data_IF_891613837937
#
_entry.id   IF_891613837937
#
_cell.length_a   1.000
_cell.length_b   1.000
_cell.length_c   1.000
_cell.angle_alpha   90.00
_cell.angle_beta   90.00
_cell.angle_gamma   90.00
#
_symmetry.space_group_name_H-M   'P 1'
#
loop_
_entity.id
_entity.type
_entity.pdbx_description
1 polymer ?
#
# COMPACT_ATOMS: atom_id res chain seq x y z
N UNK A 1 20.16 7.81 18.23
CA UNK A 1 18.71 7.85 17.81
C UNK A 1 18.08 7.11 18.02
N UNK A 2 16.92 7.09 18.83
CA UNK A 2 15.41 6.79 18.67
C UNK A 2 15.23 5.97 17.61
N UNK A 3 14.22 5.05 17.51
CA UNK A 3 13.54 4.75 16.58
C UNK A 3 12.70 4.26 17.29
N UNK A 4 10.91 4.46 16.33
CA UNK A 4 9.85 4.18 16.75
C UNK A 4 8.97 3.52 15.40
N UNK A 5 8.26 2.65 15.96
CA UNK A 5 7.07 1.63 15.68
C UNK A 5 5.78 2.13 16.05
N UNK A 6 4.44 2.22 15.14
CA UNK A 6 3.46 2.57 15.10
C UNK A 6 2.79 0.88 14.26
N UNK A 7 2.31 0.43 14.64
CA UNK A 7 1.28 -0.73 14.79
C UNK A 7 0.27 -0.84 14.81
N UNK A 8 -0.94 -1.78 14.64
CA UNK A 8 -2.06 -2.14 15.04
C UNK A 8 -2.16 -2.27 16.30
N UNK A 9 -2.70 -1.60 17.33
CA UNK A 9 -2.88 -2.52 18.86
C UNK A 9 -3.70 -4.17 18.33
N UNK A 10 -4.69 -4.35 17.91
CA UNK A 10 -5.16 -5.55 17.58
C UNK A 10 -4.95 -5.81 16.08
N UNK A 11 -4.52 -6.98 15.73
CA UNK A 11 -4.52 -7.73 14.36
C UNK A 11 -5.04 -9.30 14.19
N UNK A 12 -5.80 -9.30 13.08
CA UNK A 12 -6.38 -10.90 12.98
C UNK A 12 -6.18 -11.07 11.71
N UNK A 13 -5.55 -12.29 11.77
CA UNK A 13 -5.02 -12.62 10.35
C UNK A 13 -5.88 -13.92 9.83
N UNK A 14 -6.34 -14.81 8.70
CA UNK A 14 -6.46 -16.09 8.18
C UNK A 14 -7.57 -16.25 7.73
N UNK A 15 -8.33 -17.22 6.36
CA UNK A 15 -9.15 -17.16 6.44
C UNK A 15 -10.50 -16.76 7.26
N UNK A 16 -11.36 -16.10 7.13
CA UNK A 16 -12.59 -15.76 7.81
C UNK A 16 -12.59 -15.36 8.86
N UNK A 17 -11.48 -14.42 8.99
CA UNK A 17 -11.35 -13.76 10.57
C UNK A 17 -11.84 -12.54 10.14
N UNK A 18 -12.86 -12.24 9.48
CA UNK A 18 -14.11 -11.19 9.52
C UNK A 18 -15.22 -11.57 10.66
N UNK A 19 -15.41 -13.14 10.76
CA UNK A 19 -16.05 -13.47 11.86
C UNK A 19 -16.07 -13.16 13.46
N UNK A 20 -14.92 -12.20 13.55
CA UNK A 20 -14.19 -11.54 14.94
C UNK A 20 -14.78 -10.47 14.69
N UNK A 21 -15.53 -9.93 14.39
CA UNK A 21 -15.86 -8.03 14.06
C UNK A 21 -16.96 -7.99 15.00
N UNK A 22 -17.77 -9.07 15.09
CA UNK A 22 -19.11 -8.65 16.22
C UNK A 22 -18.54 -8.41 17.70
N UNK A 23 -17.43 -9.09 18.20
CA UNK A 23 -16.98 -9.20 19.58
C UNK A 23 -15.77 -8.04 19.75
N UNK A 24 -15.41 -7.93 18.48
CA UNK A 24 -14.48 -6.62 18.77
C UNK A 24 -15.02 -4.77 18.68
N UNK A 25 -15.94 -5.28 18.27
CA UNK A 25 -17.06 -4.09 18.01
C UNK A 25 -18.06 -3.47 19.32
N UNK A 26 -18.09 -5.04 20.17
CA UNK A 26 -18.94 -4.99 21.63
C UNK A 26 -17.92 -4.77 22.58
N UNK A 27 -17.02 -5.31 22.48
CA UNK A 27 -15.67 -5.33 23.57
C UNK A 27 -15.30 -3.69 23.52
N UNK A 28 -15.54 -3.10 22.57
CA UNK A 28 -14.83 -1.62 21.92
C UNK A 28 -15.91 -0.39 22.21
N UNK A 29 -17.29 -1.20 22.92
CA UNK A 29 -18.74 -0.39 22.93
C UNK A 29 -19.14 0.44 21.62
N UNK A 30 -18.68 0.02 20.26
CA UNK A 30 -19.13 0.97 19.47
C UNK A 30 -20.78 0.69 18.96
N UNK A 31 -21.32 1.85 18.41
CA UNK A 31 -22.63 1.27 18.43
C UNK A 31 -23.42 1.30 17.10
N UNK A 32 -22.53 1.97 16.18
CA UNK A 32 -22.94 2.48 14.53
C UNK A 32 -21.84 2.66 13.79
N UNK A 33 -21.72 1.75 12.49
CA UNK A 33 -20.75 2.45 11.66
C UNK A 33 -21.14 2.78 10.48
N UNK A 34 -20.03 3.55 9.98
CA UNK A 34 -20.28 3.63 8.63
C UNK A 34 -18.84 3.27 7.73
N UNK A 35 -19.74 2.22 7.16
CA UNK A 35 -19.48 0.76 6.26
C UNK A 35 -18.49 2.16 4.89
N UNK A 36 -17.15 2.21 4.72
CA UNK A 36 -16.54 2.66 3.52
C UNK A 36 -15.96 1.59 2.74
N UNK A 37 -16.36 1.44 1.49
CA UNK A 37 -16.50 0.73 0.14
C UNK A 37 -16.29 1.30 -0.83
N UNK A 38 -16.08 0.56 -2.01
CA UNK A 38 -16.32 1.02 -3.45
C UNK A 38 -17.69 -0.09 -3.90
N UNK A 39 -18.19 0.73 -5.23
CA UNK A 39 -19.34 0.22 -6.12
C UNK A 39 -18.44 -1.33 -6.56
N UNK A 40 -17.86 -1.16 -6.89
CA UNK A 40 -17.18 -2.75 -7.39
C UNK A 40 -17.13 -3.98 -6.47
N UNK A 41 -16.84 -3.54 -5.01
CA UNK A 41 -16.48 -4.48 -3.95
C UNK A 41 -18.15 -5.03 -3.98
N UNK A 42 -18.88 -3.80 -3.77
CA UNK A 42 -20.62 -4.27 -3.59
C UNK A 42 -20.89 -5.49 -4.87
N UNK A 43 -20.76 -4.93 -5.70
CA UNK A 43 -21.10 -5.44 -7.33
C UNK A 43 -20.72 -7.23 -7.24
N UNK A 44 -19.60 -7.04 -7.27
CA UNK A 44 -18.61 -8.63 -6.77
C UNK A 44 -18.87 -9.44 -5.31
N UNK A 45 -19.63 -8.58 -4.84
CA UNK A 45 -20.51 -9.35 -3.58
C UNK A 45 -19.10 -9.50 -2.64
N UNK A 46 -18.10 -8.90 -2.63
CA UNK A 46 -16.91 -8.95 -1.28
C UNK A 46 -17.49 -8.18 -0.06
N UNK A 47 -17.81 -7.14 -0.13
CA UNK A 47 -18.46 -5.78 0.77
C UNK A 47 -19.40 -6.39 1.70
N UNK A 48 -20.31 -7.81 0.65
CA UNK A 48 -21.91 -8.45 0.91
C UNK A 48 -21.45 -9.26 2.31
N UNK A 49 -20.04 -10.19 2.28
CA UNK A 49 -19.33 -11.11 3.04
C UNK A 49 -18.83 -10.36 4.35
N UNK A 50 -18.88 -8.71 4.35
CA UNK A 50 -18.73 -7.95 6.14
C UNK A 50 -19.96 -7.53 5.87
N UNK A 51 -21.35 -6.72 5.19
CA UNK A 51 -22.20 -6.55 5.65
C UNK A 51 -23.23 -7.90 5.89
N UNK A 52 -22.76 -9.18 5.83
CA UNK A 52 -23.73 -10.08 6.29
C UNK A 52 -23.45 -10.24 7.87
N UNK A 53 -22.08 -10.56 8.25
CA UNK A 53 -21.49 -10.22 9.53
C UNK A 53 -22.26 -9.27 10.21
N UNK A 54 -22.46 -8.16 9.72
CA UNK A 54 -22.88 -6.91 10.86
C UNK A 54 -24.34 -7.28 10.86
N UNK A 55 -25.20 -7.86 9.63
CA UNK A 55 -26.60 -7.83 9.68
C UNK A 55 -27.05 -9.22 10.95
N UNK A 56 -25.87 -10.24 10.82
CA UNK A 56 -26.62 -11.33 11.40
C UNK A 56 -26.22 -10.60 13.13
N UNK A 57 -25.26 -9.74 13.46
CA UNK A 57 -24.46 -9.14 14.82
C UNK A 57 -26.12 -8.54 15.62
N UNK A 58 -26.82 -7.93 14.44
CA UNK A 58 -27.59 -6.79 14.47
C UNK A 58 -26.34 -5.57 14.90
N UNK A 59 -25.51 -5.15 14.74
CA UNK A 59 -24.86 -4.13 14.13
C UNK A 59 -25.30 -3.23 13.28
N UNK A 60 -26.07 -2.02 13.84
CA UNK A 60 -26.26 -0.71 12.57
C UNK A 60 -25.38 -0.06 12.09
N UNK A 61 -25.34 -0.03 10.83
CA UNK A 61 -24.56 0.65 9.70
C UNK A 61 -25.22 1.42 8.69
N UNK A 62 -24.39 2.59 7.84
CA UNK A 62 -24.78 3.08 6.71
C UNK A 62 -23.45 2.66 5.69
N UNK A 63 -24.02 2.61 4.45
CA UNK A 63 -22.82 2.14 3.17
C UNK A 63 -22.43 3.88 2.67
N UNK A 64 -21.01 3.92 2.67
CA UNK A 64 -20.89 5.02 1.60
C UNK A 64 -19.55 4.11 0.83
N UNK A 65 -19.75 4.62 -0.40
CA UNK A 65 -19.32 3.36 -1.54
C UNK A 65 -19.04 3.89 -2.71
N UNK A 66 -18.91 5.28 -2.31
CA UNK A 66 -18.63 6.73 -3.69
C UNK A 66 -17.08 6.84 -3.62
N UNK A 67 -16.19 5.93 -3.80
CA UNK A 67 -14.87 5.34 -3.62
C UNK A 67 -14.68 5.23 -5.02
N UNK A 68 -13.49 6.05 -5.54
CA UNK A 68 -12.89 5.46 -7.06
C UNK A 68 -11.62 5.15 -6.32
N UNK A 69 -10.97 4.72 -7.53
CA UNK A 69 -9.33 4.45 -7.34
C UNK A 69 -8.59 5.28 -7.55
N UNK A 70 -7.71 5.74 -6.83
CA UNK A 70 -6.93 6.99 -6.38
C UNK A 70 -7.63 8.15 -5.81
N UNK A 71 -8.19 7.94 -4.38
CA UNK A 71 -9.31 8.65 -4.25
C UNK A 71 -8.88 9.91 -3.91
N UNK A 72 -9.62 10.32 -4.11
CA UNK A 72 -9.85 12.78 -4.16
C UNK A 72 -10.40 13.24 -2.85
N UNK A 73 -9.80 14.23 -3.05
CA UNK A 73 -10.14 15.51 -2.19
C UNK A 73 -12.08 15.26 -1.61
N UNK A 74 -12.20 15.56 -2.99
CA UNK A 74 -13.80 14.96 -3.24
C UNK A 74 -14.56 13.74 -2.64
N UNK A 75 -13.99 12.10 -3.18
CA UNK A 75 -14.24 11.52 -2.62
C UNK A 75 -14.21 11.72 -0.82
N UNK A 76 -13.04 12.45 -0.18
CA UNK A 76 -12.57 12.50 1.50
C UNK A 76 -13.95 13.14 2.04
N UNK A 77 -14.48 14.69 1.17
CA UNK A 77 -15.71 15.63 1.23
C UNK A 77 -16.84 15.13 1.67
N UNK A 78 -16.96 14.33 0.66
CA UNK A 78 -18.45 13.28 0.29
C UNK A 78 -18.23 12.71 1.70
N UNK A 79 -17.52 11.64 1.68
CA UNK A 79 -17.44 10.75 3.10
C UNK A 79 -17.42 11.49 4.22
N UNK A 80 -16.90 12.99 4.15
CA UNK A 80 -17.23 13.15 6.40
C UNK A 80 -18.43 13.39 6.05
N UNK A 81 -19.33 14.07 5.35
CA UNK A 81 -20.42 14.08 5.48
C UNK A 81 -21.65 13.20 5.28
N UNK A 82 -21.42 11.72 4.86
CA UNK A 82 -21.68 10.85 5.03
C UNK A 82 -21.68 10.22 6.33
N UNK A 83 -20.60 10.20 6.99
CA UNK A 83 -20.42 10.22 8.41
C UNK A 83 -21.26 10.88 9.56
N UNK A 84 -21.12 12.21 9.05
CA UNK A 84 -22.08 13.03 10.19
C UNK A 84 -23.08 12.90 9.94
N UNK A 85 -23.77 12.07 8.81
CA UNK A 85 -25.23 12.31 8.46
C UNK A 85 -25.66 10.87 8.99
N UNK A 86 -24.86 10.09 8.79
CA UNK A 86 -24.70 8.80 9.36
C UNK A 86 -25.27 8.27 11.12
N UNK A 87 -24.67 9.56 12.04
CA UNK A 87 -24.88 9.76 13.17
C UNK A 87 -23.79 8.04 13.70
N UNK A 88 -23.10 7.75 13.00
CA UNK A 88 -21.57 6.43 13.25
C UNK A 88 -20.92 7.12 14.26
N UNK A 89 -20.48 6.09 14.78
CA UNK A 89 -18.71 6.63 16.33
C UNK A 89 -17.91 5.99 15.87
N UNK A 90 -17.49 5.08 14.51
CA UNK A 90 -17.08 4.32 14.13
C UNK A 90 -16.64 3.85 12.65
N UNK A 91 -15.96 3.56 12.15
CA UNK A 91 -15.90 3.10 10.15
C UNK A 91 -15.63 1.52 10.32
N UNK A 92 -15.53 1.03 9.39
CA UNK A 92 -15.51 -0.22 8.66
C UNK A 92 -14.92 0.01 7.28
N UNK A 93 -13.77 0.04 7.01
CA UNK A 93 -13.00 0.14 5.66
C UNK A 93 -13.03 -1.60 5.45
N UNK A 94 -13.65 -1.55 3.97
CA UNK A 94 -13.45 -2.66 3.33
C UNK A 94 -13.14 -2.71 1.74
N UNK A 95 -11.85 -2.93 1.71
CA UNK A 95 -11.50 -2.55 0.25
C UNK A 95 -9.93 -2.10 0.15
N UNK A 96 -9.30 -2.11 -0.78
CA UNK A 96 -7.89 -2.14 -0.67
C UNK A 96 -7.48 -0.51 -0.38
N UNK A 97 -5.97 -0.13 -0.41
CA UNK A 97 -5.57 1.04 -0.33
C UNK A 97 -6.65 2.56 -0.27
N UNK A 98 -7.19 2.58 -1.53
CA UNK A 98 -8.16 3.73 -2.05
C UNK A 98 -9.26 3.68 -0.98
N UNK A 99 -9.94 2.90 -0.37
CA UNK A 99 -11.50 2.60 0.74
C UNK A 99 -10.68 3.27 2.11
N UNK A 100 -9.30 2.29 2.41
CA UNK A 100 -9.00 2.19 3.48
C UNK A 100 -8.44 3.95 3.82
N UNK A 101 -7.28 4.37 3.01
CA UNK A 101 -7.13 6.26 2.82
C UNK A 101 -8.39 6.57 2.93
N UNK A 102 -9.33 6.35 2.47
CA UNK A 102 -10.68 7.30 2.41
C UNK A 102 -10.78 7.59 3.60
N UNK A 103 -10.91 5.97 4.48
CA UNK A 103 -11.66 6.13 5.82
C UNK A 103 -10.54 7.06 6.43
N UNK A 104 -9.48 6.81 6.38
CA UNK A 104 -8.54 7.10 7.37
C UNK A 104 -8.33 9.18 7.17
N UNK A 105 -8.39 9.67 5.86
CA UNK A 105 -8.95 10.87 5.40
C UNK A 105 -10.10 11.26 6.35
N UNK A 106 -11.01 10.98 6.44
CA UNK A 106 -12.32 11.07 7.01
C UNK A 106 -12.11 11.05 8.38
N UNK A 107 -12.07 10.11 8.77
CA UNK A 107 -11.80 10.12 10.75
C UNK A 107 -10.64 11.00 10.86
N UNK A 108 -9.64 11.16 10.55
CA UNK A 108 -8.44 12.47 10.57
C UNK A 108 -9.52 13.51 10.77
N UNK A 109 -9.98 14.31 9.30
CA UNK A 109 -10.63 15.39 9.45
C UNK A 109 -11.75 15.31 10.35
N UNK A 110 -12.57 14.59 10.64
CA UNK A 110 -13.92 14.94 11.40
C UNK A 110 -13.71 15.25 12.38
N UNK A 111 -12.42 14.56 13.52
CA UNK A 111 -11.95 14.76 14.88
C UNK A 111 -10.47 15.79 14.77
N UNK A 112 -10.54 16.36 13.34
CA UNK A 112 -9.43 17.48 13.83
C UNK A 112 -10.20 18.71 12.79
N UNK A 113 -10.98 19.41 12.73
CA UNK A 113 -12.11 20.12 11.62
C UNK A 113 -11.08 21.63 11.21
N UNK A 114 -10.17 21.69 11.84
CA UNK A 114 -8.93 22.50 11.29
C UNK A 114 -8.25 22.37 9.95
N UNK A 115 -8.38 20.72 9.55
CA UNK A 115 -7.78 20.48 8.58
C UNK A 115 -8.95 19.80 7.75
N UNK A 116 -10.40 20.79 7.64
CA UNK A 116 -11.47 20.78 6.50
C UNK A 116 -10.91 20.98 5.32
N UNK A 117 -9.46 21.77 5.49
CA UNK A 117 -9.23 21.59 4.10
C UNK A 117 -7.77 20.92 3.34
N UNK A 118 -7.87 19.54 3.22
CA UNK A 118 -7.17 18.38 3.21
C UNK A 118 -5.85 18.27 2.27
N UNK A 119 -6.34 19.48 1.57
CA UNK A 119 -4.58 19.60 1.37
C UNK A 119 -3.11 20.22 2.24
N UNK A 120 -3.93 20.51 3.65
CA UNK A 120 -3.34 21.15 4.98
C UNK A 120 -2.61 19.45 5.57
N UNK A 121 -3.26 18.67 5.17
CA UNK A 121 -2.64 16.92 5.00
C UNK A 121 -1.93 16.26 5.02
N UNK A 122 -1.07 16.97 4.15
CA UNK A 122 0.39 16.96 3.02
C UNK A 122 1.01 16.70 4.01
N UNK A 123 2.27 15.65 4.01
CA UNK A 123 3.57 15.33 4.53
C UNK A 123 3.02 15.12 6.23
N UNK A 124 3.59 16.04 7.01
CA UNK A 124 3.89 15.29 8.44
C UNK A 124 2.52 16.73 9.38
N UNK A 125 1.22 16.72 8.56
CA UNK A 125 0.30 17.29 9.65
C UNK A 125 0.37 17.45 11.22
N UNK A 126 0.00 18.44 11.71
CA UNK A 126 0.40 18.48 13.27
C UNK A 126 -0.83 18.16 13.71
N UNK A 127 -1.46 16.90 13.02
CA UNK A 127 -2.97 16.95 14.17
C UNK A 127 -3.00 16.10 15.47
N UNK A 128 -4.14 17.49 16.31
CA UNK A 128 -3.98 16.65 17.73
C UNK A 128 -5.15 15.59 18.24
N UNK A 129 -5.93 14.95 17.30
CA UNK A 129 -6.28 14.16 18.12
C UNK A 129 -6.87 13.09 16.97
N UNK A 130 -6.65 11.69 17.81
CA UNK A 130 -6.61 10.76 16.86
C UNK A 130 -7.67 10.39 16.05
N UNK A 131 -8.07 9.65 15.04
CA UNK A 131 -9.45 9.73 14.11
C UNK A 131 -10.47 9.02 14.91
N UNK A 132 -11.15 9.28 14.03
CA UNK A 132 -12.72 8.29 14.19
C UNK A 132 -11.74 6.88 14.11
N UNK A 133 -12.25 5.95 15.25
CA UNK A 133 -11.37 4.70 15.13
C UNK A 133 -12.10 3.96 13.94
N UNK A 134 -11.01 3.16 12.92
CA UNK A 134 -11.27 2.38 12.27
C UNK A 134 -10.88 1.21 12.34
N UNK A 135 -11.80 0.32 11.59
CA UNK A 135 -11.86 -1.01 11.70
C UNK A 135 -11.30 -1.68 10.14
N UNK A 136 -9.99 -1.71 9.70
CA UNK A 136 -9.98 -1.90 8.54
C UNK A 136 -10.04 -3.68 7.78
N UNK A 137 -10.45 -3.63 6.66
CA UNK A 137 -10.64 -5.20 6.21
C UNK A 137 -10.28 -4.84 4.86
N UNK A 138 -8.48 -5.36 4.49
CA UNK A 138 -8.09 -5.38 3.20
C UNK A 138 -8.81 -6.22 2.10
N UNK A 139 -9.07 -5.88 1.07
CA UNK A 139 -9.80 -7.21 -0.21
C UNK A 139 -8.44 -6.86 -1.40
N UNK A 140 -6.96 -6.11 -0.96
CA UNK A 140 -5.59 -6.53 -1.95
C UNK A 140 -5.18 -6.50 -1.69
N UNK A 141 -4.21 -7.80 -1.56
CA UNK A 141 -2.81 -8.11 -0.64
C UNK A 141 -1.86 -7.17 -1.32
N UNK A 142 -1.51 -5.85 -1.06
CA UNK A 142 -0.40 -5.18 -1.77
C UNK A 142 -0.47 -3.82 -0.49
N UNK A 143 -1.17 -3.29 -0.54
CA UNK A 143 -0.66 -1.24 0.14
C UNK A 143 -0.62 -1.75 1.73
N UNK A 144 -1.09 -3.01 2.01
CA UNK A 144 -0.51 -2.42 3.83
C UNK A 144 -1.39 -1.47 4.73
N UNK A 145 -2.52 -0.37 3.50
CA UNK A 145 -3.08 0.48 4.45
C UNK A 145 -3.49 0.25 5.53
N UNK A 146 -4.04 -0.96 5.96
CA UNK A 146 -4.66 -1.52 7.08
C UNK A 146 -3.65 -1.15 8.20
N UNK A 147 -1.83 -1.09 8.35
CA UNK A 147 -1.48 -0.83 9.17
C UNK A 147 -0.38 0.45 9.35
N UNK A 148 -0.71 1.03 8.20
CA UNK A 148 0.30 2.06 7.83
C UNK A 148 -0.11 3.32 8.79
N UNK A 149 0.37 4.23 8.77
CA UNK A 149 0.52 5.37 9.44
C UNK A 149 0.38 6.51 8.00
N UNK A 150 0.06 6.02 7.23
CA UNK A 150 0.15 7.40 6.07
C UNK A 150 -1.49 6.25 5.05
N UNK A 151 -1.65 8.08 4.51
CA UNK A 151 -2.78 7.45 3.12
C UNK A 151 -2.64 8.84 2.19
N UNK A 152 -2.88 7.88 1.07
CA UNK A 152 -2.53 9.33 -0.16
C UNK A 152 -4.14 9.36 -1.01
N UNK A 153 -4.08 10.35 -0.86
CA UNK A 153 -5.04 11.58 -1.28
C UNK A 153 -5.21 12.47 -2.64
N UNK A 154 -5.55 11.66 -3.98
CA UNK A 154 -5.25 12.99 -4.89
C UNK A 154 -5.88 14.59 -5.01
N UNK A 155 -5.09 15.20 -5.28
CA UNK A 155 -5.62 16.74 -5.79
C UNK A 155 -5.52 16.64 -7.18
N UNK A 156 -6.79 16.66 -7.67
CA UNK A 156 -6.94 16.97 -9.52
C UNK A 156 -6.50 18.19 -9.62
N UNK A 157 -6.63 19.65 -9.01
CA UNK A 157 -6.69 21.09 -9.38
C UNK A 157 -4.95 20.89 -9.35
N UNK A 158 -4.20 20.23 -8.48
CA UNK A 158 -2.78 20.13 -8.84
C UNK A 158 -2.39 19.00 -9.56
N UNK A 159 -3.30 18.16 -9.70
CA UNK A 159 -3.19 17.18 -10.71
C UNK A 159 -1.31 16.45 -9.97
N UNK A 160 -1.66 16.03 -8.33
CA UNK A 160 -0.60 15.39 -7.60
C UNK A 160 -1.50 14.27 -6.50
N UNK A 161 -0.49 13.88 -6.21
CA UNK A 161 -0.97 12.46 -4.78
C UNK A 161 -0.69 13.33 -3.93
N UNK A 162 -1.05 13.33 -2.74
CA UNK A 162 -0.58 13.63 -1.44
C UNK A 162 -0.48 12.54 -0.66
N UNK A 163 0.63 12.58 -0.11
CA UNK A 163 0.94 11.54 0.80
C UNK A 163 1.26 11.96 2.05
N UNK A 164 0.00 11.87 2.96
CA UNK A 164 -0.13 12.32 4.44
C UNK A 164 0.12 11.14 5.48
N UNK A 165 0.73 11.69 6.31
CA UNK A 165 1.82 11.06 7.33
C UNK A 165 1.62 10.96 8.80
N UNK A 166 0.66 10.30 9.48
CA UNK A 166 -0.02 10.98 10.93
C UNK A 166 -0.04 9.63 11.48
N UNK A 167 0.78 9.73 13.03
CA UNK A 167 0.44 8.60 13.64
C UNK A 167 -0.82 8.19 14.17
N UNK A 168 -1.99 9.07 14.14
CA UNK A 168 -3.18 9.84 14.53
C UNK A 168 -4.01 8.68 13.61
N UNK A 169 -3.99 8.62 12.52
CA UNK A 169 -4.76 7.72 11.82
C UNK A 169 -4.50 5.89 11.71
N UNK A 170 -3.61 5.48 12.33
CA UNK A 170 -3.69 3.96 12.17
C UNK A 170 -4.95 3.78 12.52
N UNK A 171 -5.31 2.19 12.01
CA UNK A 171 -6.22 1.53 12.29
C UNK A 171 -6.53 0.70 13.67
N UNK A 172 -7.60 1.05 14.38
CA UNK A 172 -7.55 0.72 15.94
C UNK A 172 -7.91 -0.92 15.88
N UNK A 173 -8.15 -1.28 14.46
CA UNK A 173 -8.12 -3.14 14.40
C UNK A 173 -8.09 -3.54 12.64
N UNK A 174 -6.91 -4.50 12.24
CA UNK A 174 -6.84 -5.37 11.06
C UNK A 174 -7.49 -6.33 11.13
N UNK A 175 -8.37 -6.82 10.13
CA UNK A 175 -8.71 -8.13 9.77
C UNK A 175 -8.09 -8.65 8.33
N UNK A 176 -7.08 -9.00 8.82
CA UNK A 176 -6.81 -10.04 7.00
C UNK A 176 -7.12 -11.00 6.93
N UNK A 177 -8.17 -11.23 6.53
CA UNK A 177 -9.17 -12.28 5.78
C UNK A 177 -8.75 -11.86 3.99
N UNK A 178 -8.16 -13.07 4.14
CA UNK A 178 -7.56 -13.72 2.56
C UNK A 178 -9.03 -14.12 2.17
N UNK A 179 -10.03 -14.76 2.49
CA UNK A 179 -11.42 -15.00 1.44
C UNK A 179 -12.12 -13.80 1.07
N UNK A 180 -11.60 -12.35 1.19
CA UNK A 180 -11.81 -11.04 1.01
C UNK A 180 -11.04 -11.05 -0.38
N UNK A 181 -9.88 -11.53 -0.24
CA UNK A 181 -9.12 -11.32 -1.83
C UNK A 181 -9.04 -12.37 -2.63
N UNK A 182 -9.94 -13.35 -2.78
CA UNK A 182 -9.83 -14.68 -3.47
C UNK A 182 -10.38 -14.21 -4.77
N UNK A 183 -11.04 -13.04 -4.68
CA UNK A 183 -12.12 -12.71 -6.14
C UNK A 183 -11.06 -11.94 -7.01
N UNK A 184 -9.91 -11.13 -6.40
CA UNK A 184 -9.38 -10.46 -7.13
C UNK A 184 -8.57 -11.02 -8.47
N UNK A 185 -8.91 -10.20 -9.65
CA UNK A 185 -8.50 -10.75 -10.89
C UNK A 185 -7.31 -11.07 -10.76
N UNK A 186 -6.61 -11.95 -12.22
CA UNK A 186 -5.05 -11.79 -12.06
C UNK A 186 -4.38 -10.93 -12.19
N UNK A 187 -4.15 -9.93 -12.92
CA UNK A 187 -3.75 -8.94 -13.13
C UNK A 187 -3.69 -7.93 -12.12
N UNK A 188 -4.84 -7.64 -11.11
CA UNK A 188 -4.71 -7.16 -10.02
C UNK A 188 -3.99 -7.77 -8.50
N UNK A 189 -4.24 -9.04 -8.90
CA UNK A 189 -3.13 -9.80 -8.12
C UNK A 189 -1.51 -9.71 -8.10
N UNK A 190 -1.65 -9.55 -9.65
CA UNK A 190 0.15 -9.78 -9.84
C UNK A 190 0.33 -7.88 -9.36
N UNK A 191 -0.30 -7.26 -10.10
CA UNK A 191 -0.09 -5.54 -9.27
C UNK A 191 0.45 -5.29 -8.04
N UNK A 192 -1.00 -5.83 -7.43
CA UNK A 192 -0.95 -5.63 -5.61
C UNK A 192 0.54 -6.43 -5.02
N UNK A 193 0.55 -7.84 -5.42
CA UNK A 193 1.72 -8.20 -5.15
C UNK A 193 3.04 -7.88 -5.78
N UNK A 194 3.24 -7.47 -6.33
CA UNK A 194 4.52 -6.53 -6.94
C UNK A 194 4.18 -5.07 -6.18
N UNK A 195 3.70 -4.56 -5.74
CA UNK A 195 3.57 -3.52 -4.95
C UNK A 195 3.91 -3.70 -3.69
N UNK A 196 3.03 -5.39 -2.68
CA UNK A 196 3.67 -5.14 -1.50
C UNK A 196 5.21 -5.74 -1.91
N UNK A 197 5.59 -6.16 -3.00
CA UNK A 197 7.34 -6.67 -3.10
C UNK A 197 8.53 -5.23 -3.37
N UNK A 198 7.61 -4.15 -3.97
CA UNK A 198 8.25 -2.95 -3.90
C UNK A 198 8.44 -2.23 -2.43
N UNK A 199 7.33 -2.43 -1.67
CA UNK A 199 7.38 -1.87 -0.41
C UNK A 199 8.34 -2.53 0.26
N UNK A 200 8.30 -3.73 0.23
CA UNK A 200 9.54 -4.66 1.76
C UNK A 200 10.59 -4.30 0.58
N UNK A 201 11.24 -4.33 -0.55
CA UNK A 201 12.31 -4.03 -0.87
C UNK A 201 12.77 -2.52 -0.77
N UNK A 202 12.36 -1.71 -1.08
CA UNK A 202 12.20 -0.02 -0.68
C UNK A 202 12.38 0.13 0.82
N UNK A 203 11.63 -0.46 1.95
CA UNK A 203 11.92 -0.62 3.33
C UNK A 203 13.19 -1.42 3.72
N UNK A 204 13.73 -2.01 3.26
CA UNK A 204 14.76 -2.32 3.52
C UNK A 204 15.85 -1.84 2.74
N UNK A 205 16.17 -1.15 1.69
CA UNK A 205 17.11 -0.07 1.12
C UNK A 205 16.90 1.02 1.73
N UNK A 206 15.76 1.68 2.21
CA UNK A 206 15.56 3.29 2.69
C UNK A 206 16.80 3.62 3.86
N UNK A 207 17.38 4.79 3.93
CA UNK A 207 18.36 5.27 4.71
C UNK A 207 17.48 5.17 6.20
N UNK A 208 16.36 5.07 6.24
CA UNK A 208 16.05 4.96 7.79
C UNK A 208 15.47 3.59 8.44
N UNK A 209 16.32 2.71 6.93
CA UNK A 209 16.36 0.58 7.63
C UNK A 209 17.14 0.80 8.88
N UNK A 210 16.64 0.11 9.46
CA UNK A 210 17.25 -0.99 11.03
C UNK A 210 16.82 -1.84 11.38
N UNK A 211 17.23 -2.70 12.38
CA UNK A 211 17.04 -4.30 12.65
C UNK A 211 15.49 -4.50 12.63
N UNK A 212 14.84 -4.00 13.10
CA UNK A 212 13.25 -4.51 13.28
C UNK A 212 12.70 -4.44 11.68
N UNK A 213 12.92 -3.18 11.31
CA UNK A 213 12.31 -3.18 9.93
C UNK A 213 13.12 -3.43 8.72
N UNK A 214 13.95 -4.25 9.03
CA UNK A 214 14.91 -5.16 7.97
C UNK A 214 14.43 -6.59 8.55
N UNK A 215 13.69 -6.91 9.81
CA UNK A 215 13.45 -8.28 9.77
C UNK A 215 11.69 -8.15 9.05
N UNK A 216 11.17 -7.12 9.34
CA UNK A 216 9.62 -7.39 8.43
C UNK A 216 10.59 -7.39 6.87
N UNK A 217 10.82 -6.63 6.71
CA UNK A 217 11.07 -6.54 4.63
C UNK A 217 11.76 -7.62 4.21
N UNK A 218 12.93 -8.49 5.18
CA UNK A 218 12.84 -9.55 4.29
C UNK A 218 12.29 -10.96 4.74
N UNK A 219 11.42 -10.84 5.67
CA UNK A 219 10.46 -11.49 5.66
C UNK A 219 9.27 -11.72 4.61
N UNK A 220 8.76 -10.59 4.57
CA UNK A 220 7.68 -10.16 3.56
C UNK A 220 8.22 -10.69 2.10
N UNK A 221 9.85 -10.01 1.51
CA UNK A 221 10.46 -10.65 0.15
C UNK A 221 9.79 -11.89 0.00
N UNK A 222 11.04 -12.87 1.13
CA UNK A 222 10.91 -14.30 1.00
C UNK A 222 9.19 -14.67 1.05
N UNK A 223 8.38 -14.13 1.73
CA UNK A 223 6.87 -14.90 1.31
C UNK A 223 6.15 -14.39 0.12
N UNK A 224 6.80 -12.71 -0.38
CA UNK A 224 5.95 -12.61 -1.80
C UNK A 224 6.72 -13.66 -2.48
N UNK A 225 8.34 -13.59 -2.91
CA UNK A 225 8.65 -14.44 -3.73
C UNK A 225 8.18 -15.50 -4.05
N UNK A 226 7.51 -16.32 -3.08
CA UNK A 226 6.83 -17.77 -2.50
C UNK A 226 5.68 -18.15 -3.24
N UNK A 227 4.74 -16.88 -2.41
CA UNK A 227 3.67 -17.27 -2.66
C UNK A 227 2.43 -16.41 -3.94
N UNK A 228 3.17 -14.84 -4.67
CA UNK A 228 2.63 -14.58 -5.46
C UNK A 228 2.60 -15.10 -6.58
N UNK A 229 3.42 -16.29 -7.69
CA UNK A 229 2.83 -16.64 -8.43
C UNK A 229 2.15 -17.59 -8.72
N UNK A 230 1.84 -18.47 -7.43
CA UNK A 230 0.55 -19.51 -7.35
C UNK A 230 -0.65 -18.46 -7.02
N UNK A 231 -0.57 -17.32 -6.20
CA UNK A 231 -2.06 -16.49 -6.08
C UNK A 231 -2.66 -16.11 -7.66
N UNK A 232 -1.78 -15.94 -8.32
CA UNK A 232 -1.37 -15.32 -9.74
C UNK A 232 -2.19 -16.35 -10.30
N UNK A 233 -1.69 -17.74 -10.92
CA UNK A 233 -1.81 -18.71 -11.69
C UNK A 233 -3.11 -19.42 -11.09
N UNK A 234 -2.98 -19.81 -10.06
CA UNK A 234 -4.44 -20.66 -9.17
C UNK A 234 -5.04 -19.63 -8.40
N UNK A 235 -6.22 -18.33 -8.79
CA UNK A 235 -6.65 -17.84 -8.14
C UNK A 235 -7.66 -18.10 -6.76
N UNK A 236 -7.62 -19.30 -6.58
CA UNK A 236 -8.51 -19.70 -5.33
C UNK A 236 -7.81 -20.84 -4.98
N UNK A 237 -6.08 -20.54 -4.92
CA UNK A 237 -5.54 -21.27 -3.69
C UNK A 237 -5.16 -20.47 -2.00
N UNK A 238 -6.04 -20.89 -1.68
CA UNK A 238 -6.03 -20.47 -0.04
C UNK A 238 -4.74 -20.27 0.79
N UNK A 239 -3.71 -21.57 0.18
CA UNK A 239 -2.91 -21.23 1.04
C UNK A 239 -2.01 -19.90 0.26
N UNK A 240 -1.89 -19.88 -0.91
CA UNK A 240 -1.17 -18.71 -1.57
C UNK A 240 -1.97 -17.44 -1.73
N UNK A 241 -3.17 -17.20 -1.56
CA UNK A 241 -3.88 -15.84 -0.91
C UNK A 241 -3.85 -15.65 0.70
N UNK A 242 -3.82 -16.78 1.66
CA UNK A 242 -3.56 -16.27 2.76
C UNK A 242 -1.53 -16.04 2.95
N UNK A 243 -0.65 -16.35 2.49
CA UNK A 243 0.44 -16.26 2.52
C UNK A 243 0.22 -14.84 1.71
N UNK A 244 0.35 -14.66 0.58
CA UNK A 244 0.15 -13.04 0.22
C UNK A 244 -0.30 -12.27 1.09
N UNK A 245 -1.70 -12.41 1.72
CA UNK A 245 -2.04 -11.72 2.74
C UNK A 245 -1.69 -11.21 3.98
N UNK A 246 -0.83 -12.26 4.63
CA UNK A 246 0.14 -12.15 5.59
C UNK A 246 1.67 -11.14 4.90
N UNK A 247 1.96 -11.67 3.95
CA UNK A 247 3.23 -11.36 3.29
C UNK A 247 3.12 -9.15 3.04
N UNK A 248 2.28 -8.63 2.42
CA UNK A 248 1.99 -7.60 2.15
C UNK A 248 1.54 -6.73 3.93
N UNK A 249 0.87 -7.25 4.62
CA UNK A 249 0.84 -6.78 5.82
C UNK A 249 2.02 -6.62 6.41
N UNK A 250 2.80 -7.70 6.86
CA UNK A 250 4.30 -8.00 7.39
C UNK A 250 4.84 -6.36 6.41
N UNK A 251 4.90 -6.33 5.11
CA UNK A 251 5.67 -5.06 4.37
C UNK A 251 5.75 -3.66 5.34
N UNK A 252 4.07 -3.87 5.34
CA UNK A 252 3.58 -2.75 6.11
C UNK A 252 4.08 -2.35 7.28
N UNK A 253 4.19 -3.22 7.72
CA UNK A 253 4.79 -3.28 9.67
C UNK A 253 6.14 -2.55 9.59
N UNK A 254 6.99 -2.87 8.15
CA UNK A 254 8.09 -1.88 8.09
C UNK A 254 7.83 -0.48 7.69
N UNK A 255 7.62 -0.60 6.16
CA UNK A 255 7.75 0.68 5.73
C UNK A 255 6.80 1.88 6.15
N UNK A 256 5.71 1.55 6.81
CA UNK A 256 5.22 2.77 7.35
C UNK A 256 6.21 3.29 8.45
N UNK A 257 7.35 2.57 8.73
CA UNK A 257 7.76 3.12 9.83
C UNK A 257 9.10 3.77 9.60
N UNK A 258 9.53 3.55 8.61
CA UNK A 258 11.09 3.93 7.85
C UNK A 258 10.90 4.57 6.25
N UNK A 259 9.62 4.94 5.76
CA UNK A 259 9.72 4.85 4.76
C UNK A 259 9.94 4.41 3.60
N UNK A 260 10.07 4.77 1.91
CA UNK A 260 10.42 4.49 1.00
C UNK A 260 11.19 4.85 0.11
N UNK A 261 11.60 5.30 -0.87
CA UNK A 261 12.10 5.13 -1.98
C UNK A 261 11.42 5.75 -3.28
N UNK A 262 12.71 6.32 -4.22
CA UNK A 262 11.92 6.54 -5.76
C UNK A 262 11.27 5.65 -6.60
N UNK A 263 11.08 4.47 -6.25
CA UNK A 263 10.53 3.83 -7.01
C UNK A 263 8.85 4.38 -6.65
N UNK A 264 8.31 4.46 -5.54
CA UNK A 264 7.09 4.99 -5.07
C UNK A 264 7.06 6.55 -5.65
N UNK A 265 8.04 7.37 -5.60
CA UNK A 265 8.26 8.83 -5.52
C UNK A 265 8.17 8.98 -7.43
N UNK A 266 8.78 7.85 -8.00
CA UNK A 266 8.09 7.82 -9.77
C UNK A 266 7.02 7.10 -10.26
N UNK A 267 5.91 6.63 -9.07
CA UNK A 267 4.93 5.45 -9.35
C UNK A 267 3.77 7.13 -8.91
N UNK A 268 3.84 7.65 -8.20
CA UNK A 268 2.98 8.83 -7.60
C UNK A 268 2.56 9.66 -8.92
N UNK A 269 3.70 10.39 -9.75
CA UNK A 269 3.33 11.61 -11.00
C UNK A 269 2.52 10.21 -11.98
N UNK A 270 2.52 9.04 -12.33
CA UNK A 270 2.04 8.30 -13.34
C UNK A 270 0.26 7.87 -12.55
N UNK A 271 0.79 7.78 -11.16
CA UNK A 271 -1.39 7.57 -11.19
C UNK A 271 -1.86 9.15 -11.54
N UNK A 272 -1.24 10.12 -11.02
CA UNK A 272 -1.86 11.43 -10.92
C UNK A 272 -1.84 12.07 -12.16
N UNK A 273 -1.05 11.82 -13.25
CA UNK A 273 -1.21 12.25 -15.02
C UNK A 273 -1.96 11.30 -15.98
N UNK A 274 -1.77 9.65 -15.68
CA UNK A 274 -2.88 9.14 -16.39
C UNK A 274 -3.46 8.23 -15.90
N UNK A 275 -3.88 8.04 -14.08
CA UNK A 275 -4.58 7.23 -13.41
C UNK A 275 -4.07 5.64 -13.77
N UNK A 276 -2.92 5.83 -13.72
CA UNK A 276 -2.16 4.38 -13.37
C UNK A 276 -2.11 3.19 -12.31
N UNK A 277 -2.91 2.15 -12.59
CA UNK A 277 -2.77 1.40 -11.33
C UNK A 277 -1.40 1.45 -10.58
N UNK A 278 -1.75 1.69 -9.20
CA UNK A 278 -0.31 2.26 -8.26
C UNK A 278 0.79 1.07 -8.71
N UNK A 279 0.31 -0.35 -8.02
CA UNK A 279 0.88 -1.19 -8.55
C UNK A 279 1.61 -1.97 -9.46
N UNK A 280 1.39 -1.29 -11.05
CA UNK A 280 1.78 -1.69 -11.77
C UNK A 280 2.91 -0.73 -12.01
N UNK A 281 2.52 0.71 -11.93
CA UNK A 281 4.09 1.47 -11.93
C UNK A 281 4.75 1.38 -11.25
N UNK A 282 4.56 0.76 -9.59
CA UNK A 282 5.46 0.28 -8.77
C UNK A 282 6.39 -1.25 -9.84
N UNK A 283 5.58 -1.99 -9.83
CA UNK A 283 6.16 -2.95 -10.44
C UNK A 283 7.14 -2.79 -12.02
N UNK A 284 6.82 -2.21 -12.86
CA UNK A 284 7.41 -1.83 -13.95
C UNK A 284 9.11 -1.26 -13.62
N UNK A 285 8.52 -0.11 -12.11
CA UNK A 285 9.79 0.89 -11.71
C UNK A 285 10.72 0.06 -11.61
N UNK A 286 10.55 -0.94 -10.16
CA UNK A 286 11.44 -1.10 -9.16
C UNK A 286 12.35 -1.95 -9.75
N UNK A 287 13.17 -2.63 -10.72
CA UNK A 287 14.29 -3.00 -11.56
C UNK A 287 15.00 -2.25 -11.95
N UNK A 288 14.36 -0.78 -12.62
CA UNK A 288 15.42 -0.32 -13.31
C UNK A 288 15.98 0.77 -11.75
N UNK A 289 14.94 0.91 -11.02
CA UNK A 289 15.32 1.97 -9.64
C UNK A 289 16.46 0.90 -8.58
N UNK A 290 16.45 -0.41 -8.66
CA UNK A 290 17.09 -1.25 -7.99
C UNK A 290 18.98 -1.25 -8.42
N UNK A 291 18.41 -1.48 -10.12
CA UNK A 291 19.68 -0.85 -10.80
C UNK A 291 20.44 0.39 -10.44
N UNK A 292 19.47 1.60 -10.82
CA UNK A 292 20.24 2.76 -10.01
C UNK A 292 20.61 2.41 -8.53
N UNK A 293 20.26 2.22 -7.87
CA UNK A 293 20.49 2.24 -6.40
C UNK A 293 21.41 1.13 -6.01
N UNK A 294 21.85 0.47 -6.53
CA UNK A 294 22.56 -0.37 -6.30
C UNK A 294 24.33 0.04 -5.86
N UNK A 295 24.61 0.63 -6.39
CA UNK A 295 25.99 1.22 -6.02
C UNK A 295 25.59 2.07 -4.42
N UNK A 296 24.82 2.63 -4.09
CA UNK A 296 24.62 3.03 -2.47
C UNK A 296 24.62 1.65 -1.56
N UNK A 297 24.10 0.91 -2.18
CA UNK A 297 23.50 -0.61 -1.05
C UNK A 297 23.71 -1.59 -1.63
N UNK A 298 24.99 -2.00 -2.33
CA UNK A 298 25.46 -3.20 -3.23
C UNK A 298 25.24 -4.90 -2.06
N UNK A 299 25.60 -4.33 -0.50
CA UNK A 299 26.54 -5.70 0.14
C UNK A 299 24.29 -6.30 0.41
N UNK A 300 23.48 -5.42 0.69
CA UNK A 300 22.43 -6.01 0.94
C UNK A 300 21.72 -6.50 -0.04
N UNK A 301 21.56 -6.21 -1.48
CA UNK A 301 21.17 -7.32 -2.67
C UNK A 301 21.42 -8.75 -2.53
N UNK A 302 22.76 -8.85 -1.72
CA UNK A 302 22.31 -10.39 -1.53
C UNK A 302 21.45 -10.94 -0.59
N UNK A 303 20.95 -9.90 0.56
CA UNK A 303 19.83 -10.39 1.54
C UNK A 303 18.55 -10.36 0.50
N UNK A 304 18.18 -9.59 -0.55
CA UNK A 304 17.26 -9.70 -1.59
C UNK A 304 17.02 -11.10 -1.93
N UNK A 305 18.68 -11.35 -2.97
CA UNK A 305 18.53 -12.29 -3.60
C UNK A 305 18.21 -13.49 -2.50
N UNK A 306 18.90 -13.81 -1.52
CA UNK A 306 18.70 -15.05 -1.03
C UNK A 306 17.14 -15.44 -0.36
N UNK A 307 16.23 -13.86 0.14
CA UNK A 307 14.93 -13.81 0.44
C UNK A 307 14.12 -14.47 -1.17
N UNK A 308 14.53 -13.99 -2.24
CA UNK A 308 13.48 -14.27 -3.30
C UNK A 308 14.05 -15.62 -3.90
N UNK A 309 14.65 -16.29 -3.25
CA UNK A 309 14.82 -17.58 -3.00
C UNK A 309 16.01 -18.21 -4.02
N UNK A 310 17.08 -17.47 -4.29
CA UNK A 310 18.55 -17.50 -5.67
C UNK A 310 19.19 -18.48 -4.14
N UNK A 311 19.62 -20.09 -4.87
CA UNK A 311 20.57 -20.25 -3.93
C UNK A 311 21.45 -20.01 -4.57
N UNK A 312 22.32 -20.13 -3.27
CA UNK A 312 24.13 -20.44 -3.21
C UNK A 312 24.05 -18.50 -2.66
N UNK A 313 23.08 -17.50 -2.75
CA UNK A 313 23.06 -16.00 -2.53
C UNK A 313 23.65 -15.93 -1.22
N UNK A 314 24.32 -16.79 -0.17
CA UNK A 314 24.90 -16.76 1.15
C UNK A 314 26.59 -16.41 0.64
N UNK A 315 26.84 -17.00 -0.46
CA UNK A 315 28.53 -16.89 -1.02
C UNK A 315 28.49 -15.79 -1.65
N UNK A 316 27.82 -15.18 -2.34
CA UNK A 316 27.64 -14.33 -3.54
C UNK A 316 28.70 -13.44 -3.24
N UNK A 317 29.54 -12.85 -3.59
CA UNK A 317 29.84 -11.48 -4.44
C UNK A 317 29.09 -9.74 -4.53
N UNK A 318 29.15 -9.17 -3.80
CA UNK A 318 28.21 -7.83 -3.65
C UNK A 318 27.81 -7.78 -4.90
N UNK A 319 28.68 -7.86 -6.41
CA UNK A 319 28.55 -7.24 -7.69
C UNK A 319 27.20 -8.39 -8.27
N UNK A 320 27.51 -10.02 -7.68
CA UNK A 320 26.98 -11.08 -8.12
C UNK A 320 25.31 -11.09 -7.55
N UNK A 321 25.31 -10.49 -6.21
CA UNK A 321 24.44 -10.39 -5.43
C UNK A 321 23.52 -9.48 -6.49
N UNK A 322 23.93 -8.07 -6.20
CA UNK A 322 23.18 -7.21 -6.87
C UNK A 322 22.36 -7.42 -8.26
N UNK A 323 23.32 -8.41 -9.24
CA UNK A 323 22.74 -9.21 -10.53
C UNK A 323 21.70 -9.96 -10.52
N UNK A 324 22.14 -11.10 -9.28
CA UNK A 324 20.85 -12.02 -9.06
C UNK A 324 19.63 -11.55 -8.53
N UNK A 325 19.39 -10.29 -7.57
CA UNK A 325 18.95 -9.90 -7.08
C UNK A 325 17.40 -9.28 -8.14
N UNK A 326 18.33 -8.13 -8.68
CA UNK A 326 17.25 -7.73 -9.93
C UNK A 326 16.92 -8.53 -11.07
N UNK A 327 17.48 -9.70 -11.45
CA UNK A 327 17.60 -10.51 -12.30
C UNK A 327 16.53 -11.54 -11.68
N UNK A 328 16.22 -11.70 -10.39
CA UNK A 328 15.15 -12.27 -9.54
C UNK A 328 13.84 -11.63 -9.64
N UNK A 329 14.21 -10.31 -9.05
CA UNK A 329 12.56 -9.31 -9.56
C UNK A 329 12.25 -9.54 -11.06
N UNK A 330 12.96 -8.78 -11.97
CA UNK A 330 12.63 -9.16 -13.25
C UNK A 330 11.80 -10.34 -13.75
N UNK A 331 12.33 -11.76 -13.27
CA UNK A 331 12.16 -12.80 -13.79
C UNK A 331 10.58 -13.37 -12.90
N UNK A 332 10.01 -12.71 -11.45
CA UNK A 332 8.98 -12.78 -11.01
C UNK A 332 7.88 -11.89 -11.89
N UNK A 333 8.68 -10.56 -11.94
CA UNK A 333 7.17 -9.76 -12.62
C UNK A 333 7.14 -10.46 -14.31
N UNK A 334 8.08 -10.36 -15.01
CA UNK A 334 7.28 -11.66 -15.91
C UNK A 334 6.66 -12.46 -15.89
N UNK A 335 6.87 -13.41 -15.17
CA UNK A 335 6.38 -14.66 -14.54
C UNK A 335 4.56 -14.06 -14.37
N UNK A 336 5.06 -13.32 -13.38
CA UNK A 336 3.02 -12.98 -12.94
C UNK A 336 2.37 -11.94 -13.84
N UNK A 337 3.35 -11.52 -15.43
CA UNK A 337 2.70 -10.99 -16.49
C UNK A 337 2.78 -9.11 -16.13
N UNK A 338 3.72 -8.60 -15.63
CA UNK A 338 3.81 -7.46 -15.40
C UNK A 338 4.27 -6.63 -17.04
N UNK A 339 4.10 -5.89 -17.11
CA UNK A 339 3.93 -5.13 -18.59
C UNK A 339 5.93 -4.66 -17.97
N UNK A 340 7.10 -4.15 -19.07
CA UNK A 340 8.06 -4.33 -18.87
C UNK A 340 8.72 -3.02 -18.99
N UNK A 341 7.79 -2.27 -19.84
CA UNK A 341 8.33 -0.55 -20.12
C UNK A 341 6.93 0.13 -19.90
N UNK A 342 7.30 1.51 -19.78
CA UNK A 342 6.45 2.74 -19.49
C UNK A 342 5.50 2.83 -20.71
N UNK A 343 5.81 2.23 -21.98
CA UNK A 343 4.81 2.60 -22.86
C UNK A 343 4.03 1.64 -22.92
N UNK A 344 4.11 0.66 -22.65
CA UNK A 344 3.11 -0.42 -22.45
C UNK A 344 1.94 -0.34 -21.55
N UNK A 345 1.77 0.54 -20.60
CA UNK A 345 0.95 1.33 -19.26
C UNK A 345 0.65 2.70 -19.78
N UNK A 346 0.78 3.37 -21.19
CA UNK A 346 0.01 4.48 -21.15
C UNK A 346 1.06 5.44 -21.36
N UNK A 347 1.94 5.61 -20.61
CA UNK A 347 3.38 6.71 -20.83
C UNK A 347 3.58 7.32 -21.69
N UNK A 348 3.79 8.91 -21.75
CA UNK A 348 4.28 9.30 -22.86
C UNK A 348 5.68 9.83 -22.77
N UNK A 349 6.51 9.57 -23.92
CA UNK A 349 7.71 9.94 -23.71
C UNK A 349 7.82 11.68 -23.64
N UNK A 350 6.93 12.34 -24.45
CA UNK A 350 6.59 14.26 -23.78
C UNK A 350 6.82 14.19 -22.40
N UNK A 351 6.11 13.52 -21.91
CA UNK A 351 5.76 14.15 -20.30
C UNK A 351 6.84 13.36 -19.29
N UNK A 352 7.90 12.96 -19.82
CA UNK A 352 9.34 11.81 -18.78
C UNK A 352 9.44 12.94 -17.58
N UNK A 353 9.65 14.33 -18.54
CA UNK A 353 11.00 15.61 -17.97
C UNK A 353 9.64 16.25 -16.66
N UNK A 354 8.56 16.52 -17.17
CA UNK A 354 7.73 17.11 -15.92
C UNK A 354 7.24 16.05 -15.21
N UNK A 355 6.93 14.50 -14.98
CA UNK A 355 7.36 13.05 -14.21
C UNK A 355 8.25 13.21 -13.36
N UNK A 356 9.61 13.54 -14.06
CA UNK A 356 10.77 13.57 -13.13
C UNK A 356 10.74 14.69 -12.35
N UNK A 357 10.44 15.68 -12.44
CA UNK A 357 10.36 17.03 -11.62
C UNK A 357 9.73 16.83 -10.91
N UNK A 358 7.75 16.11 -10.29
CA UNK A 358 7.17 16.00 -9.89
C UNK A 358 7.47 14.64 -8.73
N UNK A 359 8.00 13.58 -9.34
CA UNK A 359 8.62 12.79 -8.47
C UNK A 359 9.47 13.15 -7.81
N UNK A 360 10.48 13.90 -7.83
CA UNK A 360 11.45 14.33 -7.33
C UNK A 360 11.07 15.71 -6.07
N UNK A 361 9.95 16.20 -6.29
CA UNK A 361 9.16 16.58 -5.19
C UNK A 361 8.29 15.91 -4.36
N UNK A 362 8.10 14.20 -4.48
CA UNK A 362 7.88 13.39 -4.00
C UNK A 362 7.80 13.05 -2.48
N UNK A 363 7.15 13.11 -1.38
CA UNK A 363 7.58 12.87 0.33
C UNK A 363 8.70 11.89 0.22
N UNK A 364 8.54 10.41 -0.91
CA UNK A 364 9.29 9.19 -0.73
C UNK A 364 10.48 9.41 -1.26
N UNK A 365 11.04 10.00 -1.92
CA UNK A 365 12.30 10.65 -2.81
C UNK A 365 13.56 10.82 -1.43
N UNK A 366 12.70 11.92 -0.45
CA UNK A 366 14.08 11.93 1.01
C UNK A 366 14.56 10.14 1.47
N UNK A 367 13.55 9.03 1.23
CA UNK A 367 14.05 8.02 2.23
C UNK A 367 15.19 6.66 0.86
N UNK A 368 14.92 7.49 -0.37
CA UNK A 368 15.68 6.51 -1.06
C UNK A 368 17.31 6.55 -0.58
N UNK A 369 18.13 5.15 -0.73
CA UNK A 369 19.64 5.31 -0.36
C UNK A 369 20.67 6.39 -0.88
N UNK A 370 20.00 6.40 -2.41
CA UNK A 370 21.49 6.92 -3.04
C UNK A 370 20.41 8.39 -3.35
N UNK A 371 21.37 9.54 -3.03
CA UNK A 371 21.11 10.99 -3.07
C UNK A 371 20.18 11.00 -4.73
N UNK A 372 19.68 11.73 -5.01
CA UNK A 372 19.22 11.79 -6.34
C UNK A 372 18.99 13.41 -6.72
N UNK A 373 18.26 13.13 -8.36
CA UNK A 373 18.70 14.76 -8.55
C UNK A 373 17.16 14.52 -9.49
N UNK A 374 16.75 15.45 -9.93
CA UNK A 374 15.50 15.23 -11.45
C UNK A 374 16.22 14.66 -12.93
N UNK A 375 17.64 15.12 -13.36
CA UNK A 375 18.25 14.23 -13.67
C UNK A 375 18.19 12.88 -13.95
N UNK A 376 18.88 12.51 -12.84
CA UNK A 376 18.81 10.54 -12.21
C UNK A 376 17.43 10.40 -12.65
N UNK A 377 16.52 10.82 -12.35
CA UNK A 377 15.08 10.51 -12.34
C UNK A 377 14.49 10.10 -13.61
N UNK A 378 14.98 11.63 -14.22
CA UNK A 378 14.30 11.14 -15.56
C UNK A 378 15.22 9.94 -16.39
N UNK A 379 16.65 10.16 -16.14
CA UNK A 379 17.63 9.25 -16.83
C UNK A 379 16.52 7.68 -16.32
N UNK A 380 16.61 7.36 -15.53
CA UNK A 380 16.22 6.04 -15.07
C UNK A 380 14.14 5.88 -16.08
N UNK A 381 13.47 7.41 -16.13
CA UNK A 381 12.15 7.20 -17.21
C UNK A 381 12.54 6.32 -18.12
N UNK A 382 13.72 7.40 -18.98
CA UNK A 382 14.28 7.00 -20.25
C UNK A 382 14.84 5.44 -20.35
N UNK A 383 15.18 5.12 -19.56
CA UNK A 383 15.40 3.72 -19.46
C UNK A 383 14.29 2.62 -19.41
N UNK A 384 13.43 3.17 -18.32
CA UNK A 384 12.25 2.33 -18.52
C UNK A 384 11.20 2.35 -19.25
N UNK A 385 11.46 3.68 -19.94
CA UNK A 385 10.21 4.05 -21.66
C UNK A 385 10.58 3.00 -22.72
#
# INVERSE_FOLDING_TARGET
MAHRIILNETSYFGPGSRSVLPAEIARRGFKKALLVTDKELIKFGVAAKVIAVLTQAGVPHVIYDDIKQNPTIANVTQGIAAFKASGADFMIAVGGGSAIDTAKAIGIVVNNPEFADITKLEGVAPTKHRSVPVIALPTTAGTAAEVTINYVITDEQAVKKMVCVDPNDIPVLAIIDAELMTSMPKGLTAATGMDALTHAIECYLTRAAWTMSDMFALQAIAMIAKHLPEAVSHPHSTEARNGMAEAQYIAGMGFSNVGLGIVHSMAHPLGAFYDTPHGIANAVLLPYVMEYNAPACAPRYRDIARAMGVTGAEVLSEGAGVTLAIAAVKALSKRVGIPEQLREIGVKEVDLAKLAVAAFGDVCTGGNPRTTSVEDILGIYRKAF
#
